data_IF_773102481579
#
_entry.id   IF_773102481579
#
_cell.length_a   1.000
_cell.length_b   1.000
_cell.length_c   1.000
_cell.angle_alpha   90.00
_cell.angle_beta   90.00
_cell.angle_gamma   90.00
#
_symmetry.space_group_name_H-M   'P 1'
#
loop_
_entity.id
_entity.type
_entity.pdbx_description
1 polymer ?
#
# COMPACT_ATOMS: atom_id res chain seq x y z
N UNK A 1 11.02 -0.31 -20.63
CA UNK A 1 10.49 0.90 -20.89
C UNK A 1 11.44 2.15 -21.71
N UNK A 2 12.70 1.41 -21.65
CA UNK A 2 13.66 2.73 -22.90
C UNK A 2 14.20 1.93 -23.76
N UNK A 3 14.65 0.60 -23.75
CA UNK A 3 15.11 0.22 -25.23
C UNK A 3 14.59 -1.08 -26.12
N UNK A 4 13.23 -1.16 -25.43
CA UNK A 4 12.62 -2.10 -26.33
C UNK A 4 13.07 -3.19 -26.34
N UNK A 5 14.45 -3.62 -25.96
CA UNK A 5 15.12 -4.80 -26.34
C UNK A 5 15.28 -5.69 -24.72
N UNK A 6 14.62 -6.62 -25.06
CA UNK A 6 14.33 -7.90 -23.56
C UNK A 6 15.32 -8.99 -23.95
N UNK A 7 16.52 -8.70 -24.63
CA UNK A 7 17.91 -9.19 -24.53
C UNK A 7 18.87 -8.62 -24.01
N UNK A 8 18.62 -6.86 -23.72
CA UNK A 8 19.76 -6.31 -23.34
C UNK A 8 20.06 -6.48 -22.26
N UNK A 9 21.49 -7.03 -22.45
CA UNK A 9 22.43 -7.52 -21.24
C UNK A 9 23.70 -6.24 -20.67
N UNK A 10 23.62 -5.80 -19.48
CA UNK A 10 24.41 -4.93 -19.16
C UNK A 10 25.81 -5.09 -19.18
N UNK A 11 26.75 -4.31 -19.21
CA UNK A 11 28.06 -4.47 -19.44
C UNK A 11 28.88 -5.02 -17.95
N UNK A 12 29.96 -5.37 -18.04
CA UNK A 12 30.78 -5.78 -17.19
C UNK A 12 31.29 -5.00 -16.41
N UNK A 13 31.66 -3.84 -16.59
CA UNK A 13 31.85 -2.98 -16.00
C UNK A 13 30.63 -1.86 -15.42
N UNK A 14 29.65 -2.25 -15.47
CA UNK A 14 28.70 -1.45 -14.74
C UNK A 14 28.40 -1.74 -13.33
N UNK A 15 28.39 -0.36 -12.89
CA UNK A 15 28.32 -0.56 -11.38
C UNK A 15 27.18 -1.06 -10.82
N UNK A 16 28.11 -2.29 -10.03
CA UNK A 16 27.35 -3.40 -8.96
C UNK A 16 27.01 -2.77 -7.59
N UNK A 17 25.86 -1.56 -7.80
CA UNK A 17 25.02 -1.00 -6.80
C UNK A 17 24.88 -1.41 -5.93
N UNK A 18 24.90 -2.80 -5.39
CA UNK A 18 24.42 -3.88 -4.47
C UNK A 18 25.53 -4.68 -3.80
N UNK A 19 26.50 -4.56 -4.32
CA UNK A 19 27.63 -5.64 -4.08
C UNK A 19 28.19 -5.07 -2.64
N UNK A 20 27.90 -4.58 -1.87
CA UNK A 20 28.42 -3.58 -0.55
C UNK A 20 27.31 -3.16 -0.12
N UNK A 21 25.59 -3.66 0.23
CA UNK A 21 24.99 -3.27 1.46
C UNK A 21 25.33 -3.45 2.61
N UNK A 22 25.41 -3.04 3.45
CA UNK A 22 25.64 -2.54 5.14
C UNK A 22 24.23 -2.41 5.50
N UNK A 23 23.84 -3.58 6.04
CA UNK A 23 22.25 -3.59 6.60
C UNK A 23 22.18 -3.53 8.00
N UNK A 24 23.73 -3.54 8.22
CA UNK A 24 23.54 -3.27 10.22
C UNK A 24 23.97 -2.17 10.85
N UNK A 25 24.43 -1.24 10.07
CA UNK A 25 24.30 -0.75 10.66
C UNK A 25 23.22 0.54 11.39
N UNK A 26 22.94 0.23 12.79
CA UNK A 26 21.98 1.22 13.68
C UNK A 26 22.17 2.33 13.48
N UNK A 27 23.30 2.90 13.47
CA UNK A 27 24.04 4.33 13.94
C UNK A 27 22.99 5.21 12.66
N UNK A 28 22.53 4.81 11.31
CA UNK A 28 22.36 5.47 10.73
C UNK A 28 21.01 5.09 10.02
N UNK A 29 19.97 4.59 11.41
CA UNK A 29 18.36 4.47 11.57
C UNK A 29 17.70 5.72 11.21
N UNK A 30 18.63 7.29 11.43
CA UNK A 30 17.92 8.55 11.58
C UNK A 30 18.01 8.61 10.31
N UNK A 31 18.84 8.31 9.39
CA UNK A 31 19.61 9.15 7.96
C UNK A 31 18.82 8.25 7.18
N UNK A 32 17.59 9.54 6.29
CA UNK A 32 16.80 8.72 5.48
C UNK A 32 17.58 8.53 4.02
N UNK A 33 18.21 8.72 3.90
CA UNK A 33 19.28 7.61 2.82
C UNK A 33 19.41 6.28 3.04
N UNK A 34 20.00 6.04 3.79
CA UNK A 34 19.74 4.91 4.55
C UNK A 34 19.21 4.01 4.55
N UNK A 35 17.91 4.36 4.93
CA UNK A 35 16.87 3.45 5.02
C UNK A 35 16.22 3.10 3.73
N UNK A 36 16.42 4.78 2.78
CA UNK A 36 15.95 4.50 1.60
C UNK A 36 16.28 3.59 0.66
N UNK A 37 18.08 3.19 1.11
CA UNK A 37 18.79 2.58 -0.02
C UNK A 37 18.64 1.30 0.40
N UNK A 38 17.87 0.75 1.72
CA UNK A 38 17.71 -0.58 1.99
C UNK A 38 16.70 -1.16 1.30
N UNK A 39 15.47 0.09 1.61
CA UNK A 39 13.96 -0.39 1.13
C UNK A 39 14.29 -0.48 -0.84
N UNK A 40 15.45 0.40 -1.52
CA UNK A 40 15.35 -0.40 -2.86
C UNK A 40 15.99 -1.68 -3.05
N UNK A 41 16.78 -1.85 -1.79
CA UNK A 41 17.53 -3.59 -2.15
C UNK A 41 17.00 -4.70 -1.92
N UNK A 42 15.72 -4.42 -0.99
CA UNK A 42 14.58 -5.02 -0.61
C UNK A 42 14.05 -4.88 -1.31
N UNK A 43 13.40 -4.20 -2.28
CA UNK A 43 12.75 -4.46 -3.40
C UNK A 43 13.37 -4.89 -4.58
N UNK A 44 14.32 -4.67 -4.72
CA UNK A 44 15.09 -5.31 -5.72
C UNK A 44 14.96 -7.13 -5.50
N UNK A 45 15.52 -7.56 -4.19
CA UNK A 45 15.74 -8.96 -3.59
C UNK A 45 13.59 -9.26 -3.79
N UNK A 46 12.85 -8.65 -3.67
CA UNK A 46 11.22 -9.31 -3.68
C UNK A 46 11.31 -9.54 -5.32
N UNK A 47 11.66 -8.63 -5.88
CA UNK A 47 10.99 -8.58 -7.48
C UNK A 47 11.66 -9.53 -8.49
N UNK A 48 12.92 -10.20 -7.83
CA UNK A 48 13.47 -11.32 -8.26
C UNK A 48 13.46 -12.38 -7.46
N UNK A 49 12.89 -12.68 -6.09
CA UNK A 49 12.94 -13.70 -5.71
C UNK A 49 11.58 -14.59 -6.41
N UNK A 50 12.09 -15.90 -7.09
CA UNK A 50 10.62 -17.00 -7.30
C UNK A 50 10.37 -17.46 -6.09
N UNK A 51 9.04 -17.12 -5.85
CA UNK A 51 8.09 -17.46 -4.81
C UNK A 51 6.44 -17.13 -5.30
N UNK A 52 5.78 -17.85 -4.58
CA UNK A 52 4.35 -17.70 -4.80
C UNK A 52 3.45 -16.74 -3.95
N UNK A 53 4.37 -16.05 -3.72
CA UNK A 53 3.75 -14.98 -2.18
C UNK A 53 2.99 -13.72 -3.91
N UNK A 54 1.78 -13.40 -3.65
CA UNK A 54 0.94 -12.47 -4.66
C UNK A 54 1.15 -11.73 -3.94
N UNK A 55 1.34 -11.05 -2.29
CA UNK A 55 1.45 -10.23 -1.84
C UNK A 55 2.46 -9.30 -2.04
N UNK A 56 2.50 -8.40 -2.53
CA UNK A 56 4.16 -8.18 -2.86
C UNK A 56 4.29 -7.18 -1.57
N UNK A 57 3.70 -7.09 -0.40
CA UNK A 57 3.93 -6.15 0.50
C UNK A 57 4.42 -7.27 1.71
N UNK A 58 3.91 -8.00 1.80
CA UNK A 58 4.33 -9.92 2.26
C UNK A 58 5.33 -10.01 1.95
N UNK A 59 5.27 -10.22 0.02
CA UNK A 59 6.66 -10.40 -0.07
C UNK A 59 8.10 -9.68 0.57
N UNK A 60 7.97 -8.70 0.43
CA UNK A 60 9.04 -7.32 0.77
C UNK A 60 9.81 -7.84 2.30
N UNK A 61 8.20 -7.71 2.83
CA UNK A 61 8.53 -7.85 4.38
C UNK A 61 8.92 -9.52 4.73
N UNK A 62 8.99 -10.82 4.11
CA UNK A 62 9.31 -11.56 4.32
C UNK A 62 10.72 -11.57 3.63
N UNK A 63 11.06 -11.25 2.87
CA UNK A 63 12.28 -11.01 2.11
C UNK A 63 13.37 -10.01 3.61
N UNK A 64 12.58 -8.55 3.98
CA UNK A 64 13.52 -8.02 4.97
C UNK A 64 13.78 -8.85 6.04
N UNK A 65 12.71 -9.79 6.38
CA UNK A 65 12.90 -10.31 8.13
C UNK A 65 14.24 -11.55 7.33
N UNK A 66 14.44 -12.03 6.55
CA UNK A 66 15.33 -12.96 6.30
C UNK A 66 16.53 -12.31 5.88
N UNK A 67 16.55 -11.55 5.05
CA UNK A 67 18.71 -10.86 4.96
C UNK A 67 18.61 -9.59 6.00
N UNK A 68 17.95 -8.75 6.56
CA UNK A 68 17.84 -7.89 7.48
C UNK A 68 18.59 -8.90 8.93
N UNK A 69 20.03 -8.75 9.07
CA UNK A 69 20.08 -9.32 10.72
C UNK A 69 19.85 -8.60 12.20
N UNK A 70 19.66 -7.14 11.76
CA UNK A 70 19.65 -6.05 12.82
C UNK A 70 17.91 -5.77 13.01
N UNK A 71 17.92 -6.03 14.43
CA UNK A 71 16.35 -6.45 14.99
C UNK A 71 16.05 -4.60 14.59
N UNK A 72 16.93 -3.38 15.23
CA UNK A 72 16.35 -2.35 15.10
C UNK A 72 15.89 -1.49 13.70
N UNK A 73 16.82 -2.19 12.76
CA UNK A 73 16.39 -2.12 11.18
C UNK A 73 15.53 -2.62 11.15
N UNK A 74 15.34 -4.25 11.32
CA UNK A 74 13.92 -5.12 11.04
C UNK A 74 12.55 -4.31 11.40
N UNK A 75 13.06 -3.33 12.75
CA UNK A 75 12.05 -3.12 13.22
C UNK A 75 11.07 -1.65 12.28
N UNK A 76 12.31 -0.86 12.13
CA UNK A 76 12.44 0.45 11.41
C UNK A 76 11.67 0.17 10.10
N UNK A 77 12.11 -1.12 9.39
CA UNK A 77 11.25 -1.05 8.11
C UNK A 77 10.22 -2.07 8.14
N UNK A 78 10.10 -2.71 9.14
CA UNK A 78 8.48 -3.11 9.37
C UNK A 78 7.24 -2.31 10.04
N UNK A 79 7.67 -1.06 10.63
CA UNK A 79 6.85 -0.28 10.97
C UNK A 79 6.75 1.40 9.71
N UNK A 80 7.71 1.58 9.05
CA UNK A 80 7.30 2.00 7.99
C UNK A 80 6.54 1.59 6.86
N UNK A 81 7.60 0.43 5.84
CA UNK A 81 6.85 -0.06 5.19
C UNK A 81 5.71 -0.66 5.16
N UNK A 82 5.64 -1.67 6.51
CA UNK A 82 4.54 -2.51 6.40
C UNK A 82 3.47 -1.54 6.85
N UNK A 83 3.07 -0.71 7.85
CA UNK A 83 2.39 0.68 7.95
C UNK A 83 2.19 0.85 6.40
N UNK A 84 2.90 1.70 5.73
CA UNK A 84 2.61 2.62 4.69
C UNK A 84 1.51 1.99 3.64
N UNK A 85 2.37 0.62 3.85
CA UNK A 85 1.87 -0.13 2.09
C UNK A 85 0.36 -1.33 2.99
N UNK A 86 0.12 -1.24 4.38
CA UNK A 86 -0.97 -1.66 4.85
C UNK A 86 -2.44 -1.97 4.40
N UNK A 87 -2.55 -0.74 3.80
CA UNK A 87 -3.96 0.26 2.92
C UNK A 87 -3.90 -0.92 2.22
N UNK A 88 -2.86 -0.73 0.89
CA UNK A 88 -2.61 -1.60 -0.75
C UNK A 88 -2.77 -3.26 -0.85
N UNK A 89 -2.41 -3.79 0.16
CA UNK A 89 -1.80 -5.20 0.81
C UNK A 89 -3.55 -5.97 0.39
N UNK A 90 -3.07 -6.89 -0.73
CA UNK A 90 -4.21 -7.82 -0.58
C UNK A 90 -4.31 -8.54 -0.01
N UNK A 91 -3.13 -9.08 1.38
CA UNK A 91 -4.03 -10.16 2.49
C UNK A 91 -3.02 -9.76 3.35
N UNK A 92 -4.29 -8.58 3.67
CA UNK A 92 -4.22 -7.86 5.04
C UNK A 92 -3.64 -8.63 6.49
N UNK A 93 -4.22 -9.57 6.56
CA UNK A 93 -3.88 -10.34 7.79
C UNK A 93 -2.78 -11.27 7.77
N UNK A 94 -1.86 -11.34 6.23
CA UNK A 94 -0.48 -11.77 6.46
C UNK A 94 0.38 -10.91 6.53
N UNK A 95 0.50 -9.63 5.61
CA UNK A 95 0.81 -8.78 6.40
C UNK A 95 1.13 -8.00 7.67
N UNK A 96 -0.48 -7.60 8.03
CA UNK A 96 -0.41 -7.65 9.94
C UNK A 96 0.27 -8.77 10.89
N UNK A 97 0.84 -9.76 10.38
CA UNK A 97 1.13 -10.69 11.18
C UNK A 97 2.35 -10.76 11.23
N UNK A 98 2.76 -10.41 9.73
CA UNK A 98 4.19 -10.59 9.96
C UNK A 98 4.90 -8.92 10.46
N UNK A 99 4.15 -8.33 10.16
CA UNK A 99 4.76 -6.92 11.06
C UNK A 99 5.26 -7.10 12.51
N UNK A 100 3.69 -7.76 13.07
CA UNK A 100 3.65 -7.94 14.06
C UNK A 100 4.92 -9.02 14.76
N UNK A 101 5.13 -9.85 14.08
CA UNK A 101 6.23 -10.95 14.53
C UNK A 101 7.61 -10.38 14.43
N UNK A 102 7.80 -8.93 13.78
CA UNK A 102 9.06 -8.11 13.43
C UNK A 102 9.45 -7.00 14.75
N UNK A 103 7.83 -7.15 15.29
CA UNK A 103 8.09 -6.15 16.19
C UNK A 103 8.44 -6.36 17.45
N UNK A 104 9.39 -5.82 18.05
CA UNK A 104 9.61 -6.00 19.63
C UNK A 104 8.82 -5.18 20.71
N UNK A 105 8.99 -4.04 20.59
CA UNK A 105 8.37 -2.36 20.73
C UNK A 105 6.09 -2.57 20.98
N UNK A 106 6.02 -2.87 22.11
CA UNK A 106 4.62 -2.98 22.56
C UNK A 106 3.67 -1.50 21.96
N UNK A 107 4.65 -0.31 21.93
CA UNK A 107 3.53 0.93 21.55
C UNK A 107 3.67 0.34 20.14
N UNK A 108 4.59 0.48 19.47
CA UNK A 108 4.23 0.20 17.83
C UNK A 108 3.35 -0.39 17.51
N UNK A 109 3.65 -2.01 18.07
CA UNK A 109 2.37 -3.06 17.81
C UNK A 109 0.90 -2.63 17.95
N UNK A 110 0.81 -1.86 18.76
CA UNK A 110 -0.56 -1.21 19.45
C UNK A 110 -0.89 0.09 17.98
N UNK A 111 -0.06 0.71 17.74
CA UNK A 111 -0.58 1.96 16.83
C UNK A 111 -1.08 0.92 15.37
N UNK A 112 0.21 -0.52 14.79
CA UNK A 112 -0.28 -1.27 13.93
C UNK A 112 -1.63 -2.32 14.16
N UNK A 113 -1.44 -2.35 15.07
CA UNK A 113 -3.06 -2.81 15.19
C UNK A 113 -4.28 -2.05 15.44
N UNK A 114 -4.43 -0.83 15.86
CA UNK A 114 -5.41 -0.38 15.43
C UNK A 114 -5.83 -0.04 14.10
N UNK A 115 -5.15 0.32 13.28
CA UNK A 115 -4.99 0.64 11.72
C UNK A 115 -4.87 -0.63 10.94
N UNK A 116 -4.64 -2.19 11.81
CA UNK A 116 -5.50 -3.12 10.98
C UNK A 116 -7.09 -3.27 11.46
N UNK A 117 -7.07 -3.30 12.95
CA UNK A 117 -8.93 -3.23 13.04
C UNK A 117 -9.64 -2.47 12.33
N UNK A 118 -8.95 -0.70 11.53
CA UNK A 118 -9.68 0.06 10.96
C UNK A 118 -9.74 -0.43 9.77
N UNK A 119 -8.81 -0.97 9.09
CA UNK A 119 -9.07 -1.42 7.74
C UNK A 119 -10.14 -2.98 7.66
N UNK A 120 -9.45 -3.50 8.37
CA UNK A 120 -10.71 -4.93 8.44
C UNK A 120 -12.00 -4.59 8.45
N UNK A 121 -12.39 -3.15 9.09
CA UNK A 121 -13.80 -3.32 8.93
C UNK A 121 -14.32 -2.44 7.56
N UNK A 122 -13.31 -2.34 6.93
CA UNK A 122 -13.26 -1.92 5.41
C UNK A 122 -12.88 -2.52 4.22
N UNK A 123 -13.16 -3.67 4.79
CA UNK A 123 -12.65 -5.26 3.78
C UNK A 123 -13.60 -5.37 2.98
N UNK A 124 -13.34 -6.40 1.78
CA UNK A 124 -14.34 -6.09 0.73
C UNK A 124 -15.31 -7.52 1.30
N UNK A 125 -16.95 -6.91 1.42
CA UNK A 125 -17.82 -7.61 1.84
C UNK A 125 -18.64 -7.62 3.49
N UNK A 126 -17.78 -6.80 4.17
CA UNK A 126 -17.61 -5.86 5.29
C UNK A 126 -19.04 -4.72 5.19
N UNK A 127 -19.72 -4.53 6.08
CA UNK A 127 -20.55 -3.51 6.16
C UNK A 127 -19.84 -2.23 5.39
N UNK A 128 -20.34 -1.15 4.67
CA UNK A 128 -19.96 0.58 4.41
C UNK A 128 -19.88 1.03 5.64
N UNK A 129 -19.36 1.69 6.05
CA UNK A 129 -19.31 2.97 7.43
C UNK A 129 -20.28 3.66 6.96
N UNK A 130 -21.21 4.20 7.46
CA UNK A 130 -22.12 4.98 8.13
C UNK A 130 -21.77 6.43 8.12
N UNK A 131 -22.51 7.15 7.10
CA UNK A 131 -22.17 9.08 7.36
C UNK A 131 -23.32 9.68 6.68
N UNK A 132 -23.73 10.70 7.28
CA UNK A 132 -24.73 11.85 6.34
C UNK A 132 -23.63 13.00 5.48
N UNK A 133 -24.33 13.89 4.86
CA UNK A 133 -23.56 14.59 4.51
C UNK A 133 -24.62 15.70 3.08
N UNK A 134 -24.87 17.08 3.33
CA UNK A 134 -25.72 18.09 2.39
C UNK A 134 -25.56 17.97 1.42
N UNK A 135 -26.45 17.80 0.35
CA UNK A 135 -26.26 17.87 -0.80
C UNK A 135 -26.34 19.49 -1.14
N UNK A 136 -26.64 19.76 -2.49
CA UNK A 136 -26.12 21.24 -3.11
C UNK A 136 -27.44 21.91 -2.90
N UNK A 137 -28.44 21.58 -2.15
CA UNK A 137 -29.61 22.01 -1.98
C UNK A 137 -29.52 23.00 -0.60
N UNK A 138 -28.64 21.68 0.34
CA UNK A 138 -29.05 21.77 2.08
C UNK A 138 -29.54 20.87 2.54
N UNK A 139 -29.85 19.97 1.32
CA UNK A 139 -31.16 18.69 2.22
C UNK A 139 -29.86 17.72 2.64
N UNK A 140 -30.15 17.09 4.26
CA UNK A 140 -29.29 16.15 4.22
C UNK A 140 -29.12 14.90 3.88
N UNK A 141 -28.59 14.23 3.15
CA UNK A 141 -28.75 12.60 2.54
C UNK A 141 -27.68 11.80 3.25
N UNK A 142 -28.01 10.61 3.70
CA UNK A 142 -27.20 9.56 4.55
C UNK A 142 -27.40 8.43 3.22
N UNK A 143 -25.87 7.53 3.43
CA UNK A 143 -26.04 6.46 2.78
C UNK A 143 -26.71 5.33 2.76
N UNK A 144 -27.26 5.51 4.05
CA UNK A 144 -28.38 4.49 4.26
C UNK A 144 -29.85 4.86 3.26
N UNK A 145 -29.69 5.77 2.60
CA UNK A 145 -30.71 6.16 1.57
C UNK A 145 -30.60 5.89 0.43
N UNK A 146 -29.40 5.35 -0.02
CA UNK A 146 -29.16 5.15 -0.70
C UNK A 146 -29.12 3.18 -0.83
N UNK A 147 -29.42 2.41 -0.08
CA UNK A 147 -29.59 1.22 0.37
C UNK A 147 -29.67 0.64 -1.24
N UNK A 148 -29.60 -0.67 -0.72
CA UNK A 148 -30.14 -1.79 -2.81
C UNK A 148 -30.05 -1.09 -3.55
N UNK A 149 -28.83 0.18 -3.85
CA UNK A 149 -28.10 0.47 -5.11
C UNK A 149 -27.13 0.33 -5.33
N UNK A 150 -26.54 0.23 -6.45
CA UNK A 150 -24.72 0.37 -6.80
C UNK A 150 -24.41 1.54 -6.09
N UNK A 151 -23.68 2.16 -5.65
CA UNK A 151 -23.50 3.14 -4.76
C UNK A 151 -22.02 3.16 -5.02
N UNK A 152 -21.51 4.20 -6.20
CA UNK A 152 -19.73 4.49 -6.28
C UNK A 152 -19.86 6.00 -5.98
N UNK A 153 -18.88 6.09 -4.89
CA UNK A 153 -17.65 6.95 -4.04
C UNK A 153 -17.25 7.75 -4.80
N UNK A 154 -17.18 9.44 -5.09
CA UNK A 154 -16.04 10.19 -5.45
C UNK A 154 -15.57 11.02 -4.10
N UNK A 155 -14.62 10.70 -3.77
CA UNK A 155 -13.83 11.65 -2.99
C UNK A 155 -13.17 12.55 -3.26
N UNK A 156 -13.47 13.82 -3.64
CA UNK A 156 -12.86 15.00 -4.54
C UNK A 156 -12.60 16.45 -3.88
N UNK A 157 -12.11 17.39 -4.04
CA UNK A 157 -12.02 18.73 -3.99
C UNK A 157 -11.53 19.68 -4.86
N UNK A 158 -11.95 20.82 -5.29
CA UNK A 158 -12.03 21.70 -6.09
C UNK A 158 -10.87 21.85 -6.36
N UNK A 159 -9.54 21.92 -5.40
CA UNK A 159 -7.86 22.17 -5.80
C UNK A 159 -7.05 20.81 -5.88
N UNK A 160 -7.98 19.64 -6.26
CA UNK A 160 -7.57 18.46 -5.92
C UNK A 160 -7.51 18.49 -8.02
N UNK A 161 -6.00 18.24 -8.47
CA UNK A 161 -6.02 18.31 -9.81
C UNK A 161 -6.14 17.33 -10.65
N UNK A 162 -5.51 15.99 -9.75
CA UNK A 162 -5.68 14.81 -10.41
C UNK A 162 -7.22 14.60 -10.41
N UNK A 163 -8.00 14.80 -8.90
CA UNK A 163 -9.35 14.26 -9.03
C UNK A 163 -10.07 14.92 -9.77
N UNK A 164 -9.59 16.29 -10.59
CA UNK A 164 -10.23 16.95 -11.43
C UNK A 164 -10.08 16.17 -12.71
N UNK A 165 -8.71 15.68 -13.21
CA UNK A 165 -8.93 15.02 -14.38
C UNK A 165 -9.73 13.52 -14.89
N UNK A 166 -10.34 13.30 -13.53
CA UNK A 166 -11.11 11.81 -13.17
C UNK A 166 -12.22 12.29 -13.94
N UNK A 167 -13.04 13.27 -13.67
CA UNK A 167 -14.16 13.78 -13.92
C UNK A 167 -15.06 13.51 -14.71
N UNK A 168 -14.14 13.81 -16.30
CA UNK A 168 -14.69 13.07 -17.59
C UNK A 168 -14.94 12.07 -17.35
N UNK A 169 -14.46 10.63 -17.04
CA UNK A 169 -14.67 9.34 -17.07
C UNK A 169 -15.04 9.21 -15.78
N UNK A 170 -16.11 10.09 -15.06
CA UNK A 170 -16.63 9.45 -14.53
C UNK A 170 -18.33 9.95 -15.31
N UNK A 171 -18.39 10.94 -16.18
CA UNK A 171 -19.62 11.20 -17.12
C UNK A 171 -19.26 10.05 -18.08
N UNK A 172 -18.39 9.58 -18.60
CA UNK A 172 -18.54 8.58 -19.49
C UNK A 172 -18.84 7.11 -18.59
N UNK A 173 -18.70 6.80 -16.98
CA UNK A 173 -19.41 5.79 -16.36
C UNK A 173 -20.34 6.00 -16.28
N UNK A 174 -20.79 7.06 -15.44
CA UNK A 174 -22.71 7.01 -15.35
C UNK A 174 -23.29 7.25 -16.37
N UNK A 175 -22.94 7.71 -18.00
CA UNK A 175 -23.63 6.89 -18.94
C UNK A 175 -23.74 5.29 -19.51
N UNK A 176 -22.47 4.77 -18.95
CA UNK A 176 -22.60 3.34 -19.62
C UNK A 176 -23.26 2.14 -17.89
N UNK A 177 -23.44 3.51 -17.11
CA UNK A 177 -24.28 2.49 -15.73
C UNK A 177 -25.65 2.88 -16.23
N UNK A 178 -26.11 4.12 -16.47
CA UNK A 178 -27.42 4.51 -16.46
C UNK A 178 -28.11 3.26 -17.88
N UNK A 179 -27.50 2.83 -18.99
CA UNK A 179 -27.87 2.29 -19.96
C UNK A 179 -27.74 0.53 -19.61
N UNK A 180 -26.84 0.69 -18.47
CA UNK A 180 -27.25 -0.83 -17.65
C UNK A 180 -28.30 -0.94 -16.95
N UNK A 181 -29.54 -1.09 -17.53
CA UNK A 181 -30.47 -1.28 -16.49
C UNK A 181 -30.30 -2.40 -15.34
N UNK A 182 -29.89 -1.68 -14.25
CA UNK A 182 -29.93 -2.92 -13.14
C UNK A 182 -30.98 -3.48 -13.18
N UNK A 183 -30.42 -5.02 -12.83
CA UNK A 183 -30.96 -6.37 -12.99
C UNK A 183 -30.26 -7.15 -11.76
#
# INVERSE_FOLDING_TARGET
>A
FVTNDRDFKVSDNFPKIFEKVDLSNEKLLDNPLYIYYIEIYLNYLSENENNNIKDIVLRYLNIADSVLDNQKIKEKIASQYGLMYLTSAKDIDGVYNKIISMLTDESHKKEIEEKYLKLKKLSKGAASPTFSFKDINGKTVSLEDLRDKIVYIDIWATWCGPCQAELPYLKKLEEELRNKDTK
#
